data_IF_563589072705
#
_entry.id   IF_563589072705
#
_cell.length_a   1.000
_cell.length_b   1.000
_cell.length_c   1.000
_cell.angle_alpha   90.00
_cell.angle_beta   90.00
_cell.angle_gamma   90.00
#
_symmetry.space_group_name_H-M   'P 1'
#
loop_
_entity.id
_entity.type
_entity.pdbx_description
1 polymer ?
#
# COMPACT_ATOMS: atom_id res chain seq x y z
N UNK A 1 -11.25 7.48 -20.55
CA UNK A 1 -12.53 5.94 -20.03
C UNK A 1 -12.62 6.66 -18.72
N UNK A 2 -14.41 6.97 -18.96
CA UNK A 2 -14.46 7.95 -17.36
C UNK A 2 -14.94 6.36 -16.55
N UNK A 3 -14.55 6.50 -14.88
CA UNK A 3 -14.41 5.62 -13.88
C UNK A 3 -15.93 5.84 -13.65
N UNK A 4 -17.22 5.29 -14.27
CA UNK A 4 -18.34 5.57 -13.35
C UNK A 4 -18.46 5.78 -11.79
N UNK A 5 -18.65 6.84 -11.29
CA UNK A 5 -18.66 7.42 -9.97
C UNK A 5 -20.38 6.19 -9.43
N UNK A 6 -20.66 6.07 -10.35
CA UNK A 6 -22.09 5.14 -9.96
C UNK A 6 -22.04 3.66 -9.52
N UNK A 7 -22.33 3.51 -8.68
CA UNK A 7 -22.24 1.88 -8.36
C UNK A 7 -23.16 1.01 -9.11
N UNK A 8 -22.33 -0.11 -9.42
CA UNK A 8 -23.23 -0.28 -10.76
C UNK A 8 -24.71 -0.83 -10.05
N UNK A 9 -25.41 -0.06 -11.51
CA UNK A 9 -26.92 -0.24 -10.66
C UNK A 9 -27.18 -1.80 -10.99
N UNK A 10 -27.91 -1.80 -9.48
CA UNK A 10 -28.75 -3.18 -8.59
C UNK A 10 -29.68 -3.55 -9.98
N UNK A 11 -29.04 -4.38 -10.83
CA UNK A 11 -30.09 -5.20 -11.31
C UNK A 11 -30.92 -5.41 -10.55
N UNK A 12 -32.56 -5.32 -10.32
CA UNK A 12 -33.63 -5.27 -9.43
C UNK A 12 -33.19 -6.36 -8.79
N UNK A 13 -32.75 -7.30 -7.82
CA UNK A 13 -32.45 -8.73 -7.61
C UNK A 13 -33.79 -9.14 -7.38
N UNK A 14 -34.29 -10.28 -8.08
CA UNK A 14 -35.38 -10.93 -7.65
C UNK A 14 -35.38 -10.92 -6.07
N UNK A 15 -36.79 -11.30 -5.59
CA UNK A 15 -36.48 -10.92 -4.10
C UNK A 15 -35.62 -12.26 -3.75
N UNK A 16 -36.12 -13.44 -4.18
CA UNK A 16 -35.55 -14.66 -4.40
C UNK A 16 -33.84 -14.81 -4.46
N UNK A 17 -33.54 -14.55 -5.21
CA UNK A 17 -31.74 -14.09 -5.55
C UNK A 17 -31.49 -13.32 -4.23
N UNK A 18 -32.22 -12.13 -3.70
CA UNK A 18 -31.44 -11.46 -3.08
C UNK A 18 -30.93 -12.68 -1.49
N UNK A 19 -32.60 -13.11 -1.28
CA UNK A 19 -32.46 -13.85 0.24
C UNK A 19 -31.51 -14.83 -0.12
N UNK A 20 -31.14 -15.81 -1.49
CA UNK A 20 -29.84 -16.57 -1.79
C UNK A 20 -28.66 -16.01 -1.09
N UNK A 21 -28.45 -14.60 -1.92
CA UNK A 21 -27.25 -14.00 -1.28
C UNK A 21 -27.17 -13.67 0.31
N UNK A 22 -27.96 -13.39 0.47
CA UNK A 22 -28.01 -13.04 2.32
C UNK A 22 -28.14 -14.32 2.80
N UNK A 23 -28.41 -15.50 2.53
CA UNK A 23 -28.22 -16.87 3.00
C UNK A 23 -26.28 -17.52 2.62
N UNK A 24 -25.74 -17.11 1.65
CA UNK A 24 -24.99 -17.26 1.30
C UNK A 24 -24.17 -16.14 1.83
N UNK A 25 -24.02 -15.13 2.23
CA UNK A 25 -23.21 -14.25 3.13
C UNK A 25 -23.07 -14.47 4.46
N UNK A 26 -24.02 -14.70 4.98
CA UNK A 26 -24.79 -15.49 6.47
C UNK A 26 -23.71 -16.58 6.95
N UNK A 27 -23.64 -17.53 5.84
CA UNK A 27 -23.12 -18.80 5.84
C UNK A 27 -21.26 -18.55 5.85
N UNK A 28 -20.88 -17.45 4.58
CA UNK A 28 -19.62 -17.22 4.83
C UNK A 28 -18.82 -16.21 6.37
N UNK A 29 -19.98 -15.71 6.61
CA UNK A 29 -19.53 -14.71 8.01
C UNK A 29 -19.58 -15.91 9.26
N UNK A 30 -20.67 -16.77 9.36
CA UNK A 30 -20.03 -17.50 10.42
C UNK A 30 -18.99 -18.95 10.08
N UNK A 31 -18.12 -19.15 8.79
CA UNK A 31 -17.06 -19.73 8.29
C UNK A 31 -15.67 -18.59 9.02
N UNK A 32 -15.73 -17.45 8.85
CA UNK A 32 -14.92 -16.46 9.27
C UNK A 32 -14.98 -16.02 10.52
N UNK A 33 -16.42 -16.07 11.28
CA UNK A 33 -16.26 -16.33 13.20
C UNK A 33 -15.41 -17.29 13.20
N UNK A 34 -15.51 -18.66 13.19
CA UNK A 34 -15.42 -19.88 13.54
C UNK A 34 -13.74 -19.82 13.37
N UNK A 35 -13.35 -19.37 12.41
CA UNK A 35 -11.82 -19.07 12.19
C UNK A 35 -11.40 -17.86 12.55
N UNK A 36 -12.07 -17.13 13.40
CA UNK A 36 -11.18 -16.15 14.14
C UNK A 36 -11.07 -14.75 13.25
N UNK A 37 -11.35 -14.55 12.10
CA UNK A 37 -10.76 -13.94 11.38
C UNK A 37 -12.00 -12.51 11.51
N UNK A 38 -13.42 -12.47 11.88
CA UNK A 38 -14.44 -11.59 11.53
C UNK A 38 -15.27 -11.32 12.95
N UNK A 39 -15.56 -10.77 13.76
CA UNK A 39 -16.13 -10.53 15.07
C UNK A 39 -17.92 -10.07 14.33
N UNK A 40 -19.11 -10.55 14.31
CA UNK A 40 -20.30 -9.60 14.43
C UNK A 40 -20.49 -8.75 16.27
N UNK A 41 -20.59 -7.52 16.26
CA UNK A 41 -21.09 -7.14 17.21
C UNK A 41 -22.83 -7.04 17.23
N UNK A 42 -23.85 -7.29 18.04
CA UNK A 42 -25.02 -7.02 17.74
C UNK A 42 -25.59 -5.55 18.49
N UNK A 43 -25.95 -4.49 17.04
CA UNK A 43 -26.75 -3.38 17.58
C UNK A 43 -27.90 -4.06 18.47
N UNK A 44 -27.88 -3.18 19.82
CA UNK A 44 -28.32 -3.47 20.99
C UNK A 44 -30.13 -2.55 20.50
N UNK A 45 -30.20 -2.15 19.12
CA UNK A 45 -31.38 -0.81 18.28
C UNK A 45 -31.88 -1.94 17.02
N UNK A 46 -31.57 -3.16 17.07
CA UNK A 46 -31.94 -4.19 16.24
C UNK A 46 -31.71 -4.14 14.55
N UNK A 47 -30.62 -2.76 14.68
CA UNK A 47 -29.77 -2.47 13.11
C UNK A 47 -29.12 -3.99 13.00
N UNK A 48 -28.53 -3.79 11.66
CA UNK A 48 -27.57 -4.55 10.66
C UNK A 48 -26.48 -4.46 11.40
N UNK A 49 -25.95 -6.08 11.82
CA UNK A 49 -24.90 -6.15 13.06
C UNK A 49 -23.60 -5.04 12.07
N UNK A 50 -22.82 -4.83 12.71
CA UNK A 50 -21.34 -4.01 12.57
C UNK A 50 -20.28 -5.54 12.45
N UNK A 51 -19.49 -5.57 11.25
CA UNK A 51 -18.61 -6.69 11.24
C UNK A 51 -17.24 -6.15 11.78
N UNK A 52 -16.64 -6.45 12.71
CA UNK A 52 -15.21 -6.15 12.45
C UNK A 52 -14.06 -7.25 12.21
N UNK A 53 -13.23 -6.93 11.08
CA UNK A 53 -12.54 -7.92 10.54
C UNK A 53 -11.54 -7.64 11.37
N UNK A 54 -10.87 -9.35 11.92
CA UNK A 54 -9.86 -9.57 12.67
C UNK A 54 -8.16 -9.51 12.42
N UNK A 55 -7.26 -9.29 13.48
CA UNK A 55 -5.67 -10.25 13.01
C UNK A 55 -5.94 -11.37 12.96
N UNK A 56 -5.07 -11.53 12.03
CA UNK A 56 -4.74 -13.33 11.52
C UNK A 56 -3.96 -14.20 12.33
N UNK A 57 -3.25 -13.79 13.67
CA UNK A 57 -2.83 -14.22 14.74
C UNK A 57 -3.89 -14.87 15.20
N UNK A 58 -5.32 -14.48 15.56
CA UNK A 58 -6.08 -15.30 16.48
C UNK A 58 -6.21 -14.96 17.82
N UNK A 59 -5.44 -13.95 18.06
CA UNK A 59 -5.41 -13.02 19.38
C UNK A 59 -6.71 -12.43 19.31
N UNK A 60 -8.10 -12.52 18.73
CA UNK A 60 -9.52 -11.74 19.16
C UNK A 60 -8.87 -10.54 18.73
N UNK A 61 -7.80 -9.42 18.49
CA UNK A 61 -7.75 -8.08 18.30
C UNK A 61 -8.33 -7.18 16.73
N UNK A 62 -8.71 -6.48 16.69
CA UNK A 62 -9.20 -6.08 15.01
C UNK A 62 -7.90 -5.73 14.61
N UNK A 63 -8.41 -6.68 13.00
CA UNK A 63 -7.35 -5.73 12.01
C UNK A 63 -6.81 -4.47 12.07
N UNK A 64 -5.44 -4.54 12.22
CA UNK A 64 -5.23 -3.22 12.47
C UNK A 64 -5.50 -2.39 11.17
N UNK A 65 -6.51 -1.87 10.79
CA UNK A 65 -6.35 -0.83 9.63
C UNK A 65 -6.44 0.84 10.41
N UNK A 66 -5.20 1.26 9.70
CA UNK A 66 -4.78 2.12 10.53
C UNK A 66 -5.40 3.66 9.74
N UNK A 67 -6.81 3.26 8.94
CA UNK A 67 -7.33 4.24 8.88
C UNK A 67 -8.72 4.55 9.25
N UNK A 68 -9.05 3.27 10.61
CA UNK A 68 -10.35 3.24 10.98
C UNK A 68 -10.37 4.25 12.46
N UNK A 69 -8.88 4.71 13.01
CA UNK A 69 -9.19 5.44 14.04
C UNK A 69 -8.78 7.24 13.69
N UNK A 70 -9.27 8.23 13.84
CA UNK A 70 -9.15 9.37 14.03
C UNK A 70 -7.81 9.63 13.83
N UNK A 71 -7.03 9.08 15.10
CA UNK A 71 -5.74 9.63 15.68
C UNK A 71 -4.71 8.66 14.99
N UNK A 72 -4.73 7.51 14.12
CA UNK A 72 -3.65 6.67 13.42
C UNK A 72 -2.66 7.13 13.27
N UNK A 73 -1.34 7.43 13.53
CA UNK A 73 -0.30 7.55 12.79
C UNK A 73 0.11 6.57 12.03
N UNK A 74 0.15 5.38 11.88
CA UNK A 74 0.28 4.61 11.71
C UNK A 74 -0.92 4.15 10.07
N UNK A 75 -0.42 3.53 8.82
CA UNK A 75 -1.23 3.14 7.50
C UNK A 75 -0.34 2.44 6.94
N UNK A 76 -1.24 2.13 5.38
CA UNK A 76 -0.55 0.79 4.81
C UNK A 76 0.32 1.93 3.45
N UNK A 77 1.29 1.10 3.10
CA UNK A 77 2.07 1.76 2.19
C UNK A 77 0.94 0.84 0.94
N UNK A 78 1.17 1.88 0.31
CA UNK A 78 0.43 1.52 -1.32
C UNK A 78 1.12 0.27 -1.90
N UNK A 79 0.71 -0.60 -2.48
CA UNK A 79 1.44 -1.71 -3.35
C UNK A 79 0.77 -1.37 -4.80
N UNK A 80 1.24 -0.96 -5.71
CA UNK A 80 0.78 -0.91 -7.09
C UNK A 80 0.43 -2.04 -7.81
N UNK A 81 -0.98 -2.15 -7.85
CA UNK A 81 -1.04 -3.03 -9.13
C UNK A 81 -0.76 -3.22 -10.34
N UNK A 82 0.06 -2.08 -11.32
CA UNK A 82 0.40 -2.33 -12.44
C UNK A 82 2.32 -3.11 -11.87
N UNK A 83 2.77 -2.98 -10.86
CA UNK A 83 3.94 -3.60 -10.39
C UNK A 83 3.82 -4.79 -10.30
N UNK A 84 2.99 -5.74 -9.38
CA UNK A 84 2.96 -6.58 -9.55
C UNK A 84 2.16 -7.75 -10.27
N UNK A 85 1.61 -6.71 -11.50
CA UNK A 85 1.36 -7.74 -12.43
C UNK A 85 2.32 -7.50 -14.05
N UNK A 86 3.30 -6.61 -13.21
CA UNK A 86 4.52 -7.20 -14.25
C UNK A 86 5.62 -7.88 -14.40
N UNK A 87 6.12 -7.59 -15.56
CA UNK A 87 7.34 -8.81 -16.02
C UNK A 87 8.54 -8.60 -15.01
N UNK A 88 8.91 -7.21 -14.53
CA UNK A 88 9.48 -6.83 -13.20
C UNK A 88 9.49 -7.56 -12.15
N UNK A 89 8.01 -7.46 -11.60
CA UNK A 89 7.86 -8.48 -9.92
C UNK A 89 8.31 -9.52 -10.30
N UNK A 90 7.88 -10.56 -11.53
CA UNK A 90 8.11 -12.10 -11.21
C UNK A 90 9.65 -12.61 -11.41
N UNK A 91 10.55 -11.38 -11.76
CA UNK A 91 12.06 -11.80 -11.86
C UNK A 91 12.98 -10.82 -10.90
N UNK A 92 11.86 -10.14 -9.77
CA UNK A 92 13.13 -9.93 -8.65
C UNK A 92 13.32 -10.86 -7.95
N UNK A 93 14.11 -10.66 -7.34
CA UNK A 93 14.74 -11.16 -5.97
C UNK A 93 14.43 -9.99 -5.02
N UNK A 94 15.05 -10.82 -3.38
CA UNK A 94 14.67 -10.56 -2.42
C UNK A 94 15.23 -8.57 -1.97
N UNK A 95 16.69 -8.01 -3.05
CA UNK A 95 16.70 -7.08 -2.79
C UNK A 95 15.86 -5.65 -3.75
N UNK A 96 15.31 -6.48 -4.92
CA UNK A 96 14.15 -5.44 -5.73
C UNK A 96 12.79 -5.48 -4.86
N UNK A 97 12.34 -6.59 -4.16
CA UNK A 97 11.26 -6.50 -3.57
C UNK A 97 11.46 -5.28 -2.94
N UNK A 98 12.70 -5.91 -1.73
CA UNK A 98 12.46 -4.77 -0.35
C UNK A 98 13.11 -3.67 -0.88
N UNK A 99 13.50 -3.08 -2.10
CA UNK A 99 14.10 -1.84 -2.55
C UNK A 99 12.41 -1.08 -2.95
N UNK A 100 11.50 -2.11 -3.68
CA UNK A 100 10.09 -1.35 -4.29
C UNK A 100 9.16 -1.55 -2.47
N UNK A 101 8.86 -1.77 -1.57
CA UNK A 101 8.72 -1.25 -0.40
C UNK A 101 9.42 -0.13 0.34
N UNK A 102 10.50 -0.17 0.36
CA UNK A 102 11.28 0.88 0.49
C UNK A 102 10.86 2.32 0.24
N UNK A 103 10.68 2.47 -1.56
CA UNK A 103 10.52 2.99 -2.50
C UNK A 103 9.24 3.91 -1.96
N UNK A 104 8.32 2.80 -1.89
CA UNK A 104 6.62 3.07 -1.71
C UNK A 104 6.66 3.55 -0.34
N UNK A 105 7.07 3.32 0.60
CA UNK A 105 6.59 3.51 2.09
C UNK A 105 7.73 4.86 1.86
N UNK A 106 8.97 5.57 1.44
CA UNK A 106 8.89 6.62 1.14
C UNK A 106 8.53 7.71 0.63
N UNK A 107 7.99 7.17 -0.53
CA UNK A 107 6.39 7.95 -1.36
C UNK A 107 5.72 8.19 -0.86
N UNK A 108 5.21 7.35 0.22
CA UNK A 108 3.92 7.55 1.48
C UNK A 108 4.19 8.95 2.41
N UNK A 109 5.39 9.06 2.70
CA UNK A 109 5.91 9.97 3.57
C UNK A 109 5.86 11.30 2.64
N UNK A 110 6.57 11.30 1.62
CA UNK A 110 6.58 12.64 0.79
C UNK A 110 5.25 12.89 0.33
N UNK A 111 4.41 11.95 -0.26
CA UNK A 111 3.01 12.40 -0.42
C UNK A 111 2.43 12.85 0.79
N UNK A 112 2.36 12.54 1.72
CA UNK A 112 1.73 13.34 2.80
C UNK A 112 2.04 14.72 2.94
N UNK A 113 3.32 14.79 3.41
CA UNK A 113 3.58 16.50 3.27
C UNK A 113 3.36 17.06 2.14
N UNK A 114 3.47 16.97 0.75
CA UNK A 114 3.27 17.22 -0.45
C UNK A 114 2.13 17.93 -0.75
N UNK A 115 1.18 16.97 0.43
CA UNK A 115 -0.53 17.26 0.51
C UNK A 115 -0.68 18.35 1.61
N UNK A 116 -0.04 18.16 2.78
CA UNK A 116 0.50 19.51 3.77
C UNK A 116 0.59 20.48 2.88
N UNK A 117 1.87 21.00 2.56
CA UNK A 117 2.58 21.72 2.23
C UNK A 117 1.58 22.32 0.95
N UNK A 118 0.94 21.71 -0.41
CA UNK A 118 0.50 22.19 -1.57
C UNK A 118 -0.82 22.06 -1.57
N UNK A 119 -1.76 21.35 -0.53
CA UNK A 119 -2.99 20.68 -0.74
C UNK A 119 -3.55 19.78 -1.80
N UNK A 120 -2.49 19.53 -2.18
CA UNK A 120 -2.62 18.36 -3.83
C UNK A 120 -1.44 16.81 -3.42
N UNK A 121 -2.14 15.52 -3.26
CA UNK A 121 -1.04 14.95 -3.01
C UNK A 121 -0.25 14.13 -4.36
N UNK A 122 0.81 13.98 -5.16
CA UNK A 122 1.30 13.26 -5.84
C UNK A 122 0.56 11.87 -6.01
N UNK A 123 0.74 11.16 -6.88
CA UNK A 123 -0.06 10.16 -7.48
C UNK A 123 0.92 9.16 -6.69
N UNK A 124 0.13 7.91 -6.29
CA UNK A 124 0.93 6.70 -5.26
C UNK A 124 2.06 6.42 -6.25
N UNK A 125 3.49 6.14 -5.75
CA UNK A 125 4.57 5.51 -6.83
C UNK A 125 4.94 6.43 -7.89
N UNK A 126 5.01 7.77 -7.80
CA UNK A 126 5.29 8.91 -8.53
C UNK A 126 6.35 10.03 -7.30
N UNK A 127 6.38 10.05 -6.16
CA UNK A 127 6.81 11.24 -5.47
C UNK A 127 8.26 11.25 -5.57
N UNK A 128 8.75 11.98 -4.66
CA UNK A 128 10.25 12.61 -4.54
C UNK A 128 10.66 12.52 -3.73
N UNK A 129 11.39 11.71 -2.73
CA UNK A 129 11.66 11.41 -1.73
C UNK A 129 13.57 11.12 -1.48
N UNK A 130 14.38 11.55 -0.19
CA UNK A 130 15.50 11.58 -0.01
C UNK A 130 16.01 11.10 1.38
N UNK A 131 15.23 9.84 1.48
CA UNK A 131 15.76 8.82 2.38
C UNK A 131 16.69 8.02 2.22
N UNK A 132 17.97 7.74 3.35
CA UNK A 132 19.00 6.70 2.94
C UNK A 132 18.56 5.44 3.72
N UNK A 133 19.17 4.54 3.42
CA UNK A 133 19.07 3.21 2.96
C UNK A 133 18.64 2.89 4.74
N UNK A 134 19.74 3.26 5.56
CA UNK A 134 19.33 2.91 6.99
C UNK A 134 17.97 3.75 7.89
N UNK A 135 17.57 4.79 7.18
CA UNK A 135 16.37 5.22 7.64
C UNK A 135 15.47 3.96 7.40
N UNK A 136 15.98 2.69 6.57
CA UNK A 136 14.15 1.63 6.80
C UNK A 136 14.84 0.83 7.74
N UNK A 137 15.62 0.42 8.24
CA UNK A 137 15.89 -0.88 8.71
C UNK A 137 17.07 -0.46 10.54
N UNK A 138 17.17 0.34 10.25
CA UNK A 138 17.78 0.75 12.05
C UNK A 138 16.78 0.86 12.98
N UNK A 139 17.42 0.07 13.88
CA UNK A 139 16.67 -0.07 15.06
C UNK A 139 16.40 0.62 16.45
N UNK A 140 18.14 1.79 15.90
CA UNK A 140 17.63 2.99 16.94
C UNK A 140 16.33 4.21 17.15
N UNK A 141 15.75 3.98 18.20
CA UNK A 141 14.78 4.66 18.78
C UNK A 141 15.00 6.18 18.57
N UNK A 142 16.09 6.58 18.62
CA UNK A 142 16.37 8.41 18.01
C UNK A 142 16.21 8.36 16.91
N UNK A 143 16.15 7.32 15.89
CA UNK A 143 16.03 7.75 14.50
C UNK A 143 15.05 8.45 14.20
N UNK A 144 15.12 9.60 12.96
CA UNK A 144 14.45 10.03 12.65
C UNK A 144 13.04 9.73 11.88
N UNK A 145 12.28 9.22 12.83
CA UNK A 145 11.29 7.98 11.90
C UNK A 145 9.66 8.56 13.22
N UNK A 146 8.66 8.30 12.47
CA UNK A 146 7.83 7.80 13.05
C UNK A 146 7.45 7.15 14.64
N UNK A 147 6.52 6.99 15.16
CA UNK A 147 7.04 6.60 16.50
C UNK A 147 6.33 5.21 15.82
N UNK A 148 6.16 3.87 16.19
CA UNK A 148 5.27 2.58 15.73
C UNK A 148 6.01 1.85 14.32
N UNK A 149 7.02 3.03 14.01
CA UNK A 149 7.50 1.99 12.52
C UNK A 149 8.56 1.17 12.82
N UNK A 150 7.76 -0.23 11.96
CA UNK A 150 8.61 -1.43 12.38
C UNK A 150 9.82 -1.29 11.55
N UNK A 151 10.89 -2.16 11.51
CA UNK A 151 12.41 -1.78 10.50
C UNK A 151 11.52 -2.60 9.40
N UNK A 152 12.32 -2.58 8.69
CA UNK A 152 12.23 -3.88 7.64
C UNK A 152 13.65 -4.75 7.73
N UNK A 153 13.48 -5.68 8.05
CA UNK A 153 13.98 -7.04 8.19
C UNK A 153 15.42 -7.29 7.13
N UNK A 154 15.85 -5.80 6.43
CA UNK A 154 16.95 -6.48 5.76
C UNK A 154 18.04 -5.45 5.75
N UNK A 155 19.29 -6.07 5.66
CA UNK A 155 20.46 -5.31 5.51
C UNK A 155 20.60 -3.96 4.83
N UNK A 156 21.32 -2.89 5.45
CA UNK A 156 21.33 -1.28 4.77
C UNK A 156 22.24 -2.08 3.13
N UNK A 157 22.87 -2.96 3.00
CA UNK A 157 23.32 -3.64 1.98
C UNK A 157 22.75 -3.94 1.34
N UNK A 158 21.75 -4.80 1.64
CA UNK A 158 20.51 -5.47 0.66
C UNK A 158 19.32 -4.27 -0.02
N UNK A 159 19.09 -3.07 0.82
CA UNK A 159 18.30 -2.21 0.02
C UNK A 159 19.25 -1.57 -0.45
N UNK A 160 20.51 -0.89 -0.54
CA UNK A 160 21.38 -0.07 -1.38
C UNK A 160 21.49 -1.03 -2.69
N UNK A 161 21.58 -2.32 -2.67
CA UNK A 161 21.40 -3.56 -3.93
C UNK A 161 20.51 -3.02 -4.28
N UNK A 162 19.03 -3.38 -3.75
CA UNK A 162 17.94 -2.81 -4.30
C UNK A 162 17.23 -1.80 -5.04
N UNK A 163 17.94 -0.75 -4.49
CA UNK A 163 17.44 0.49 -5.14
C UNK A 163 18.27 1.04 -5.99
N UNK A 164 20.22 0.31 -6.15
CA UNK A 164 20.75 0.28 -7.26
C UNK A 164 19.86 -0.84 -8.64
N UNK A 165 19.75 -1.50 -7.81
CA UNK A 165 18.12 -2.31 -9.41
C UNK A 165 17.63 -1.77 -9.78
N UNK A 166 16.70 -1.32 -8.62
CA UNK A 166 15.40 -0.56 -9.59
C UNK A 166 15.77 0.67 -10.22
N UNK A 167 16.78 1.46 -9.67
CA UNK A 167 17.55 2.54 -10.43
C UNK A 167 18.35 1.98 -12.40
N UNK A 168 18.40 1.15 -12.00
CA UNK A 168 18.82 0.45 -13.54
C UNK A 168 17.73 -0.17 -14.18
N UNK A 169 17.01 -0.64 -13.32
CA UNK A 169 15.65 -1.20 -14.23
C UNK A 169 14.73 0.23 -15.13
N UNK A 170 15.24 1.33 -14.38
CA UNK A 170 14.38 2.94 -14.39
C UNK A 170 13.37 3.25 -13.97
N UNK A 171 12.61 2.19 -13.05
CA UNK A 171 11.84 2.08 -11.64
C UNK A 171 11.73 3.40 -11.22
N UNK A 172 13.19 3.14 -10.84
CA UNK A 172 13.43 5.05 -9.50
C UNK A 172 14.40 5.45 -10.85
N UNK A 173 14.18 6.84 -10.48
CA UNK A 173 15.89 7.84 -10.56
C UNK A 173 16.46 8.82 -9.83
N UNK A 174 17.83 8.30 -9.18
CA UNK A 174 18.62 8.85 -8.66
C UNK A 174 19.04 9.78 -9.06
N UNK A 175 19.17 11.64 -8.07
CA UNK A 175 20.23 12.36 -8.65
C UNK A 175 20.72 12.47 -6.88
N UNK A 176 22.55 12.98 -6.80
CA UNK A 176 23.44 13.75 -5.93
C UNK A 176 22.52 14.95 -5.91
N UNK A 177 22.55 15.69 -4.49
CA UNK A 177 22.45 17.17 -5.21
C UNK A 177 23.13 17.43 -3.36
N UNK A 178 23.39 18.91 -3.32
CA UNK A 178 23.60 19.62 -1.91
C UNK A 178 22.63 20.19 -1.50
N UNK A 179 21.44 20.71 -2.30
CA UNK A 179 19.73 21.69 -1.94
C UNK A 179 18.47 20.15 -1.52
N UNK A 180 17.94 20.46 -0.91
CA UNK A 180 16.83 20.45 -0.61
C UNK A 180 15.96 20.44 -1.17
N UNK A 181 15.28 19.48 -2.06
CA UNK A 181 14.32 19.91 -3.55
C UNK A 181 12.68 20.39 -3.12
N UNK A 182 12.65 20.33 -1.53
CA UNK A 182 11.50 21.02 -1.12
C UNK A 182 11.72 21.90 -0.54
N UNK A 183 12.79 22.49 0.17
CA UNK A 183 12.95 24.09 0.91
C UNK A 183 13.73 24.47 0.02
N UNK A 184 14.38 24.25 -1.13
CA UNK A 184 15.59 24.85 -1.40
C UNK A 184 17.17 25.29 -0.60
N UNK A 185 16.44 24.75 0.30
CA UNK A 185 18.19 25.35 1.20
C UNK A 185 19.13 23.93 1.26
N UNK A 186 20.23 24.14 1.47
CA UNK A 186 21.47 23.69 1.60
C UNK A 186 21.03 22.30 2.70
N UNK A 187 21.46 21.04 2.38
CA UNK A 187 22.02 20.23 3.16
C UNK A 187 22.75 20.07 4.28
N UNK A 188 22.59 20.28 6.20
CA UNK A 188 23.64 20.48 6.82
C UNK A 188 24.78 19.04 6.56
N UNK A 189 23.82 18.04 6.78
CA UNK A 189 25.05 17.05 6.77
C UNK A 189 25.49 16.63 5.43
N UNK A 190 25.61 17.54 4.19
CA UNK A 190 26.20 17.49 2.84
C UNK A 190 25.28 16.93 2.18
N UNK A 191 25.80 16.80 0.83
CA UNK A 191 25.20 16.16 -0.19
C UNK A 191 24.32 14.32 0.16
N UNK A 192 23.24 14.67 -0.70
CA UNK A 192 22.29 13.79 -0.48
C UNK A 192 21.84 12.96 -2.04
N UNK A 193 21.48 11.66 -2.20
CA UNK A 193 20.35 11.24 -3.05
C UNK A 193 19.19 11.19 -2.88
N UNK A 194 18.65 12.18 -3.91
CA UNK A 194 16.91 12.53 -4.07
C UNK A 194 17.13 11.30 -5.32
N UNK A 195 15.60 10.32 -4.51
CA UNK A 195 15.04 9.60 -5.23
C UNK A 195 13.63 9.91 -5.83
N UNK A 196 13.46 9.56 -7.26
CA UNK A 196 11.58 10.24 -7.63
C UNK A 196 11.07 8.60 -8.21
N UNK A 197 10.12 7.50 -7.54
CA UNK A 197 9.65 7.04 -8.00
C UNK A 197 9.31 6.88 -9.64
N UNK A 198 9.16 5.86 -10.54
CA UNK A 198 8.21 6.26 -11.88
C UNK A 198 7.42 4.90 -11.88
N UNK A 199 7.12 4.43 -10.59
CA UNK A 199 5.92 3.21 -10.90
C UNK A 199 4.88 3.52 -11.19
N UNK A 200 4.31 4.78 -11.97
CA UNK A 200 2.90 5.29 -12.44
C UNK A 200 3.57 5.35 -13.98
N UNK A 201 4.98 5.01 -14.35
CA UNK A 201 4.81 4.76 -16.23
C UNK A 201 5.00 3.04 -16.29
N UNK A 202 4.55 2.11 -15.61
CA UNK A 202 4.51 0.86 -15.72
C UNK A 202 2.66 0.78 -15.90
N UNK A 203 2.31 0.40 -17.34
CA UNK A 203 0.88 0.59 -17.12
C UNK A 203 0.38 -0.62 -17.11
N UNK A 204 -1.07 -0.11 -16.34
CA UNK A 204 -1.66 -1.14 -16.13
C UNK A 204 -1.94 -2.74 -16.91
N UNK A 205 -1.18 -4.08 -16.35
CA UNK A 205 -1.40 -5.08 -17.12
C UNK A 205 -3.09 -5.08 -17.91
N UNK A 206 -3.32 -5.69 -19.02
CA UNK A 206 -4.91 -5.73 -19.19
C UNK A 206 -5.38 -6.83 -18.74
N UNK A 207 -6.69 -6.18 -18.22
CA UNK A 207 -7.50 -7.47 -17.57
C UNK A 207 -7.96 -8.11 -17.95
N UNK A 208 -7.11 -9.44 -18.39
CA UNK A 208 -7.55 -10.38 -19.09
C UNK A 208 -9.04 -10.91 -18.34
N UNK A 209 -10.31 -11.16 -19.33
CA UNK A 209 -11.76 -11.23 -18.54
C UNK A 209 -11.26 -12.83 -18.85
N UNK A 210 -11.34 -13.67 -17.66
CA UNK A 210 -11.26 -15.33 -17.04
C UNK A 210 -12.21 -15.83 -18.05
N UNK A 211 -13.68 -15.57 -18.22
CA UNK A 211 -14.36 -16.12 -19.09
C UNK A 211 -13.70 -16.38 -21.06
N UNK A 212 -13.01 -15.29 -21.49
CA UNK A 212 -12.58 -15.48 -22.38
C UNK A 212 -11.42 -16.31 -22.46
N UNK A 213 -10.79 -15.92 -21.25
CA UNK A 213 -9.63 -17.07 -21.82
C UNK A 213 -9.64 -18.84 -21.64
N UNK A 214 -11.00 -19.10 -20.69
CA UNK A 214 -11.33 -20.41 -20.57
C UNK A 214 -11.64 -20.78 -22.24
N UNK A 215 -12.48 -19.76 -22.89
CA UNK A 215 -13.20 -20.24 -24.37
C UNK A 215 -11.81 -20.15 -24.92
N UNK A 216 -10.78 -19.98 -24.83
CA UNK A 216 -9.56 -19.96 -25.97
C UNK A 216 -8.81 -21.16 -25.63
N UNK A 217 -8.90 -21.89 -24.30
CA UNK A 217 -8.38 -22.92 -23.85
C UNK A 217 -8.62 -24.48 -24.40
#
# INVERSE_FOLDING_TARGET
>A
MRFAQQAPHDIEDDPGTLEKKRTWVREQIQVLEARQLVRRSTDPRGRRPDITVLRDRCDGEPFDDPGATATATDGYVTISGAVISSQHFRDWGAPEVVAYLCAMTADRFARHRDRDDTGEAAPPGSATWFRQADWFNSTNPNAPRPSGHVPYPFSTTTIQRGLRALCDQGLITAKRTTFNPQTGQRFTSGPRKIYRNRFEELRQAEVIELDTYRAAS
#
